data_IF_839463131880
#
_entry.id   IF_839463131880
#
_cell.length_a   1.000
_cell.length_b   1.000
_cell.length_c   1.000
_cell.angle_alpha   90.00
_cell.angle_beta   90.00
_cell.angle_gamma   90.00
#
_symmetry.space_group_name_H-M   'P 1'
#
loop_
_entity.id
_entity.type
_entity.pdbx_description
1 polymer ?
#
# COMPACT_ATOMS: atom_id res chain seq x y z
N UNK A 1 19.50 6.71 -5.00
CA UNK A 1 18.79 7.60 -4.56
C UNK A 1 17.98 7.65 -3.76
N UNK A 2 18.41 8.52 -2.74
CA UNK A 2 17.28 8.09 -1.79
C UNK A 2 15.44 7.86 -1.85
N UNK A 3 14.96 7.37 -1.71
CA UNK A 3 13.32 6.45 -1.26
C UNK A 3 12.77 7.97 -0.72
N UNK A 4 11.34 8.54 -1.73
CA UNK A 4 10.65 9.66 -1.44
C UNK A 4 9.20 9.13 -0.73
N UNK A 5 8.58 8.34 -1.37
CA UNK A 5 7.69 7.33 -0.85
C UNK A 5 7.81 6.65 0.49
N UNK A 6 7.06 7.16 1.03
CA UNK A 6 6.74 6.53 2.80
C UNK A 6 7.86 7.69 3.51
N UNK A 7 9.06 7.86 3.06
CA UNK A 7 9.93 8.23 3.62
C UNK A 7 9.92 9.93 4.31
N UNK A 8 9.06 10.44 3.52
CA UNK A 8 8.99 11.99 3.55
C UNK A 8 7.58 12.37 3.90
N UNK A 9 6.85 13.32 4.34
CA UNK A 9 5.15 13.58 3.91
C UNK A 9 4.99 14.07 3.08
N UNK A 10 4.16 13.77 2.39
CA UNK A 10 3.35 14.32 1.25
C UNK A 10 2.01 13.17 0.78
N UNK A 11 1.73 13.78 0.02
CA UNK A 11 0.60 13.37 -0.97
C UNK A 11 0.58 12.99 -2.35
N UNK A 12 -0.06 12.00 -2.68
CA UNK A 12 -0.01 11.07 -3.49
C UNK A 12 -1.32 10.42 -4.05
N UNK A 13 -1.42 10.78 -5.87
CA UNK A 13 -2.12 9.91 -6.68
C UNK A 13 -1.99 8.80 -7.32
N UNK A 14 -3.28 7.81 -6.73
CA UNK A 14 -2.59 6.32 -7.70
C UNK A 14 -3.73 6.08 -8.89
N UNK A 15 -3.40 5.86 -9.79
CA UNK A 15 -3.84 5.28 -10.81
C UNK A 15 -3.37 3.79 -11.41
N UNK A 16 -4.46 2.88 -11.72
CA UNK A 16 -3.84 1.75 -12.32
C UNK A 16 -5.18 0.26 -12.16
N UNK A 17 -4.93 -0.46 -12.65
CA UNK A 17 -5.57 -1.73 -12.63
C UNK A 17 -6.03 -2.38 -11.42
N UNK A 18 -7.21 -3.12 -11.38
CA UNK A 18 -7.33 -4.22 -10.15
C UNK A 18 -7.96 -5.20 -10.66
N UNK A 19 -7.61 -6.46 -10.13
CA UNK A 19 -8.04 -7.72 -11.09
C UNK A 19 -7.91 -8.53 -10.15
N UNK A 20 -9.06 -9.24 -10.11
CA UNK A 20 -9.87 -10.65 -9.31
C UNK A 20 -9.98 -11.74 -10.50
N UNK A 21 -9.96 -13.14 -9.67
CA UNK A 21 -9.34 -14.21 -10.63
C UNK A 21 -10.74 -14.59 -11.82
N UNK A 22 -11.64 -14.01 -11.65
CA UNK A 22 -12.28 -14.59 -12.80
C UNK A 22 -13.25 -13.24 -13.27
N UNK A 23 -12.66 -11.97 -13.33
CA UNK A 23 -13.25 -10.53 -13.41
C UNK A 23 -12.87 -9.68 -14.52
N UNK A 24 -13.60 -8.90 -15.47
CA UNK A 24 -12.54 -8.13 -16.04
C UNK A 24 -11.52 -7.49 -15.35
N UNK A 25 -10.39 -6.21 -15.57
CA UNK A 25 -9.77 -5.47 -14.99
C UNK A 25 -10.69 -4.37 -14.77
N UNK A 26 -10.69 -3.46 -13.44
CA UNK A 26 -11.31 -2.82 -13.12
C UNK A 26 -10.01 -1.49 -12.99
N UNK A 27 -10.76 -0.30 -13.57
CA UNK A 27 -9.72 0.46 -13.31
C UNK A 27 -10.19 1.39 -11.63
N UNK A 28 -8.95 1.33 -10.95
CA UNK A 28 -8.91 1.92 -9.59
C UNK A 28 -8.12 3.51 -9.11
N UNK A 29 -8.38 4.15 -9.01
CA UNK A 29 -8.27 5.61 -8.62
C UNK A 29 -7.83 5.87 -7.14
N UNK A 30 -6.85 6.49 -7.05
CA UNK A 30 -6.67 6.46 -4.96
C UNK A 30 -5.97 7.42 -5.06
N UNK A 31 -6.24 7.94 -3.69
CA UNK A 31 -4.78 9.03 -3.26
C UNK A 31 -4.26 8.59 -1.62
N UNK A 32 -3.14 8.47 -1.87
CA UNK A 32 -2.42 8.45 -0.30
C UNK A 32 -2.00 9.76 0.30
N UNK A 33 -1.72 10.02 1.53
CA UNK A 33 -1.21 10.92 2.33
C UNK A 33 -0.63 10.21 3.42
N UNK A 34 0.75 10.46 3.55
CA UNK A 34 1.67 10.00 4.19
C UNK A 34 2.36 11.32 4.82
N UNK A 35 2.10 10.87 6.35
CA UNK A 35 2.27 12.37 7.64
C UNK A 35 3.42 11.36 8.59
N UNK A 36 4.38 11.94 9.21
CA UNK A 36 5.27 12.09 9.98
C UNK A 36 5.44 12.61 11.48
N UNK A 37 5.21 12.13 12.44
CA UNK A 37 5.69 13.06 13.97
C UNK A 37 7.14 12.74 14.22
N UNK A 38 7.72 13.60 15.43
CA UNK A 38 8.84 13.70 15.77
C UNK A 38 9.69 11.94 16.21
N UNK A 39 9.29 11.47 16.36
CA UNK A 39 9.56 10.00 16.60
C UNK A 39 9.42 8.84 16.00
N UNK A 40 10.14 9.14 14.90
CA UNK A 40 10.12 8.10 13.67
C UNK A 40 8.74 7.46 13.51
N UNK A 41 7.58 7.87 13.86
CA UNK A 41 6.29 7.22 13.28
C UNK A 41 6.23 7.99 12.57
N UNK A 42 5.50 7.10 11.45
CA UNK A 42 4.73 7.27 10.56
C UNK A 42 2.91 6.91 10.26
N UNK A 43 2.37 7.92 9.84
CA UNK A 43 1.01 7.27 9.16
C UNK A 43 0.54 7.55 7.68
N UNK A 44 0.10 6.49 7.34
CA UNK A 44 -0.47 6.68 5.92
C UNK A 44 -2.02 6.29 5.40
N UNK A 45 -2.54 6.99 4.99
CA UNK A 45 -4.02 6.69 4.67
C UNK A 45 -3.80 6.52 3.00
N UNK A 46 -4.55 5.75 2.82
CA UNK A 46 -5.04 5.19 1.16
C UNK A 46 -6.42 4.68 1.37
N UNK A 47 -6.85 5.98 -0.13
CA UNK A 47 -8.16 5.45 -0.18
C UNK A 47 -8.50 5.24 -1.60
N UNK A 48 -9.20 4.22 -1.93
CA UNK A 48 -9.24 3.65 -3.21
C UNK A 48 -10.73 3.64 -3.69
N UNK A 49 -11.43 3.66 -5.16
CA UNK A 49 -12.21 4.11 -5.50
C UNK A 49 -11.91 3.12 -7.05
N UNK A 50 -13.47 3.18 -7.46
CA UNK A 50 -13.36 2.08 -8.57
C UNK A 50 -14.36 2.32 -9.54
N UNK A 51 -13.90 3.75 -10.59
CA UNK A 51 -15.00 4.39 -11.32
C UNK A 51 -15.55 3.54 -12.38
N UNK A 52 -17.30 3.40 -12.25
CA UNK A 52 -18.24 3.10 -13.03
C UNK A 52 -17.68 1.38 -12.66
N UNK A 53 -17.63 0.80 -11.24
CA UNK A 53 -18.10 -0.62 -11.31
C UNK A 53 -18.59 -0.13 -9.69
N UNK A 54 -19.53 -1.25 -9.50
CA UNK A 54 -20.57 -1.82 -8.27
C UNK A 54 -19.43 -2.05 -7.27
N UNK A 55 -18.66 -1.50 -7.14
CA UNK A 55 -17.51 -2.32 -5.94
C UNK A 55 -17.73 -0.83 -4.68
N UNK A 56 -17.77 -1.37 -3.61
CA UNK A 56 -17.33 -0.96 -2.50
C UNK A 56 -15.59 -0.17 -2.52
N UNK A 57 -15.23 1.43 -2.29
CA UNK A 57 -14.37 2.21 -1.73
C UNK A 57 -13.32 1.03 -1.03
N UNK A 58 -11.89 0.88 -1.20
CA UNK A 58 -11.08 0.53 -0.11
C UNK A 58 -10.33 1.86 0.77
N UNK A 59 -10.26 1.47 1.85
CA UNK A 59 -9.82 2.48 2.75
C UNK A 59 -8.55 1.67 3.38
N UNK A 60 -6.92 2.13 3.66
CA UNK A 60 -6.14 1.54 4.20
C UNK A 60 -5.85 2.77 5.22
N UNK A 61 -5.42 2.22 6.46
CA UNK A 61 -4.89 3.40 7.66
C UNK A 61 -3.48 2.83 8.29
N UNK A 62 -2.66 3.09 7.95
CA UNK A 62 -1.23 2.99 8.90
C UNK A 62 -1.00 3.59 9.65
N UNK A 63 -0.03 2.80 10.90
CA UNK A 63 0.62 3.33 11.74
C UNK A 63 1.66 2.45 11.70
N UNK A 64 3.03 3.17 12.08
CA UNK A 64 3.74 2.71 11.81
C UNK A 64 5.38 2.79 12.37
N UNK A 65 6.60 2.08 12.43
CA UNK A 65 7.30 2.96 12.92
C UNK A 65 8.90 2.71 11.82
N UNK A 66 9.61 3.73 11.60
CA UNK A 66 10.61 3.42 11.02
C UNK A 66 12.23 4.33 11.54
N UNK A 67 13.03 3.66 12.19
CA UNK A 67 13.94 4.79 12.86
C UNK A 67 14.85 5.21 12.14
N UNK A 68 15.25 6.26 12.30
CA UNK A 68 16.34 6.94 11.30
C UNK A 68 17.51 5.75 11.13
N UNK A 69 17.95 5.95 9.40
CA UNK A 69 18.99 5.28 9.22
C UNK A 69 18.56 3.26 8.68
N UNK A 70 17.15 3.14 9.99
CA UNK A 70 17.29 1.22 9.28
C UNK A 70 16.53 1.63 8.35
N UNK A 71 16.63 0.22 7.49
CA UNK A 71 15.64 -0.23 6.79
C UNK A 71 14.07 -0.86 6.99
N UNK A 72 13.97 -1.34 7.75
CA UNK A 72 13.49 -2.47 7.95
C UNK A 72 12.42 -2.01 9.16
N UNK A 73 11.10 -1.57 8.91
CA UNK A 73 9.93 -1.39 10.03
C UNK A 73 8.63 -2.23 9.70
N UNK A 74 8.39 -2.03 10.87
CA UNK A 74 6.71 -2.73 11.06
C UNK A 74 5.30 -1.75 11.30
N UNK A 75 4.35 -2.22 11.16
CA UNK A 75 2.75 -1.15 11.32
C UNK A 75 1.91 -2.41 11.56
N UNK A 76 1.06 -1.61 11.97
CA UNK A 76 -0.56 -2.01 12.26
C UNK A 76 -1.52 -0.91 11.01
N UNK A 77 -2.39 -2.01 10.21
CA UNK A 77 -3.09 -1.51 9.05
C UNK A 77 -4.70 -1.50 9.64
N UNK A 78 -5.43 -0.85 9.55
CA UNK A 78 -7.25 -0.84 9.50
C UNK A 78 -7.47 -0.95 8.11
N UNK A 79 -8.00 -2.32 7.77
CA UNK A 79 -8.16 -2.10 6.22
C UNK A 79 -9.65 -2.70 6.12
N UNK A 80 -10.27 -1.97 5.28
CA UNK A 80 -12.03 -1.86 4.84
C UNK A 80 -12.33 -3.17 4.74
N UNK A 81 -11.42 -4.07 3.95
CA UNK A 81 -12.15 -5.48 3.51
C UNK A 81 -11.51 -5.96 4.81
N UNK A 82 -10.41 -6.14 5.09
CA UNK A 82 -9.36 -6.84 5.98
C UNK A 82 -10.03 -7.03 7.15
N UNK A 83 -10.31 -5.93 7.92
CA UNK A 83 -10.20 -5.51 9.18
C UNK A 83 -8.70 -5.38 9.71
N UNK A 84 -8.34 -5.67 10.98
CA UNK A 84 -7.26 -5.13 11.55
C UNK A 84 -5.79 -6.29 11.31
N UNK A 85 -4.80 -5.74 10.67
CA UNK A 85 -3.86 -6.16 10.09
C UNK A 85 -2.66 -5.96 10.84
N UNK A 86 -1.99 -6.70 11.05
CA UNK A 86 0.09 -6.36 11.28
C UNK A 86 0.69 -6.59 9.88
N UNK A 87 1.80 -5.49 9.99
CA UNK A 87 2.23 -6.06 8.84
C UNK A 87 3.94 -5.32 9.29
N UNK A 88 4.78 -5.85 7.96
CA UNK A 88 6.35 -5.40 8.18
C UNK A 88 6.59 -4.79 6.55
N UNK A 89 8.12 -4.03 6.76
CA UNK A 89 8.13 -4.02 5.22
C UNK A 89 9.56 -3.17 4.82
N UNK A 90 10.41 -3.49 4.11
CA UNK A 90 11.82 -2.78 3.44
C UNK A 90 11.88 -2.07 2.88
N UNK A 91 12.47 -1.19 3.22
CA UNK A 91 12.56 0.12 2.19
C UNK A 91 14.66 -0.46 1.02
N UNK A 92 14.26 -0.97 0.38
CA UNK A 92 15.24 -2.04 -0.51
C UNK A 92 15.91 -0.47 -1.11
N UNK A 93 16.95 -0.74 -2.05
CA UNK A 93 17.18 -0.03 -2.87
C UNK A 93 16.49 0.69 -3.95
N UNK A 94 15.87 -0.26 -4.66
CA UNK A 94 15.15 0.65 -5.76
C UNK A 94 13.53 0.15 -5.32
N UNK A 95 13.12 -0.43 -4.54
CA UNK A 95 11.84 -0.44 -4.24
C UNK A 95 11.99 -0.39 -2.24
N UNK A 96 10.56 -0.36 -2.40
CA UNK A 96 9.92 -0.35 -1.00
C UNK A 96 8.61 -1.64 -1.01
N UNK A 97 9.29 -2.83 -0.20
CA UNK A 97 8.42 -3.91 -0.49
C UNK A 97 7.56 -4.05 1.24
N UNK A 98 6.48 -4.86 1.29
CA UNK A 98 5.76 -4.82 2.57
C UNK A 98 5.34 -5.99 2.47
N UNK A 99 4.16 -6.42 3.57
CA UNK A 99 3.65 -7.71 3.90
C UNK A 99 2.90 -7.09 4.68
N UNK A 100 1.54 -7.86 4.70
CA UNK A 100 0.93 -7.62 5.91
C UNK A 100 -0.13 -9.45 6.12
N UNK A 101 -0.58 -9.35 7.41
CA UNK A 101 -1.52 -10.49 7.43
C UNK A 101 -2.39 -10.50 8.32
N UNK A 102 -3.75 -10.64 7.98
CA UNK A 102 -4.96 -10.46 9.11
C UNK A 102 -5.10 -10.85 10.17
N UNK A 103 -5.11 -10.49 11.37
CA UNK A 103 -4.98 -11.09 13.03
C UNK A 103 -6.80 -11.95 13.40
N UNK A 104 -6.54 -12.94 13.08
CA UNK A 104 -7.45 -14.02 13.72
C UNK A 104 -8.36 -14.17 12.70
N UNK A 105 -7.74 -14.18 11.86
CA UNK A 105 -8.66 -14.78 10.21
C UNK A 105 -8.38 -16.03 10.40
N UNK A 106 -9.76 -16.76 9.89
CA UNK A 106 -9.58 -18.43 9.88
C UNK A 106 -8.90 -18.98 8.36
N UNK A 107 -9.56 -17.68 7.41
CA UNK A 107 -8.97 -18.07 6.16
C UNK A 107 -7.25 -17.64 5.94
N UNK A 108 -6.68 -16.99 7.19
CA UNK A 108 -5.31 -16.76 6.80
C UNK A 108 -4.98 -16.02 5.57
N UNK A 109 -5.84 -14.57 5.55
CA UNK A 109 -5.20 -13.85 4.55
C UNK A 109 -4.58 -13.00 4.95
N UNK A 110 -3.19 -12.33 3.80
CA UNK A 110 -2.46 -11.86 4.08
C UNK A 110 -2.23 -10.56 2.72
N UNK A 111 -1.49 -10.04 2.25
CA UNK A 111 -0.94 -9.36 0.97
C UNK A 111 0.12 -8.90 1.21
N UNK A 112 0.62 -8.11 -0.16
CA UNK A 112 2.34 -7.73 -0.17
C UNK A 112 1.91 -6.92 -1.22
N UNK A 113 2.67 -5.70 -1.26
CA UNK A 113 2.87 -4.61 -1.57
C UNK A 113 4.57 -4.01 -1.77
N UNK A 114 4.69 -4.05 -3.68
CA UNK A 114 6.10 -3.68 -4.14
C UNK A 114 6.17 -2.21 -4.68
N UNK A 115 6.50 -1.15 -4.20
CA UNK A 115 6.59 0.06 -5.09
C UNK A 115 7.92 0.37 -5.53
N UNK A 116 8.00 -0.24 -6.73
CA UNK A 116 9.43 0.03 -7.52
C UNK A 116 9.32 1.42 -7.93
N UNK A 117 10.80 2.35 -7.55
CA UNK A 117 10.90 3.55 -8.00
C UNK A 117 11.58 3.87 -9.26
N UNK A 118 10.43 4.61 -10.14
CA UNK A 118 10.57 5.19 -11.30
C UNK A 118 11.53 6.20 -11.14
N UNK A 119 11.51 7.56 -10.18
CA UNK A 119 12.15 8.34 -10.07
C UNK A 119 11.61 8.89 -8.58
N UNK A 120 12.03 10.23 -8.13
CA UNK A 120 11.90 10.89 -6.70
C UNK A 120 10.10 11.22 -6.43
N UNK A 121 9.29 11.27 -7.62
CA UNK A 121 7.78 11.58 -7.58
C UNK A 121 7.22 10.63 -8.22
N UNK A 122 7.64 9.48 -8.69
CA UNK A 122 6.90 8.60 -9.06
C UNK A 122 7.07 6.82 -8.99
N UNK A 123 5.99 5.98 -8.61
CA UNK A 123 6.71 4.81 -8.35
C UNK A 123 5.62 4.14 -9.04
N UNK A 124 5.93 2.76 -9.28
CA UNK A 124 5.10 1.63 -9.89
C UNK A 124 4.95 0.36 -8.69
N UNK A 125 3.70 0.12 -8.50
CA UNK A 125 3.01 -0.12 -7.86
C UNK A 125 2.08 -1.38 -8.11
N UNK A 126 3.32 -2.86 -7.84
CA UNK A 126 2.43 -4.13 -7.70
C UNK A 126 1.73 -4.98 -6.87
N UNK A 127 0.83 -5.19 -6.45
CA UNK A 127 -0.17 -5.70 -5.31
C UNK A 127 -0.62 -6.79 -5.16
N UNK A 128 -0.90 -7.53 -3.91
CA UNK A 128 -1.31 -9.06 -3.90
C UNK A 128 -2.22 -9.02 -2.69
N UNK A 129 -3.03 -9.84 -2.72
CA UNK A 129 -4.18 -10.30 -1.42
C UNK A 129 -4.22 -11.72 -1.70
N UNK A 130 -4.15 -12.50 -0.44
CA UNK A 130 -4.32 -14.20 -0.36
C UNK A 130 -4.77 -14.47 -0.02
N UNK A 131 -5.79 -15.53 0.06
CA UNK A 131 -6.22 -16.35 1.46
C UNK A 131 -5.50 -17.64 1.18
N UNK A 132 -4.91 -18.01 2.32
CA UNK A 132 -4.14 -18.97 2.16
C UNK A 132 -3.12 -18.89 0.90
N UNK A 133 -2.86 -20.11 -0.03
CA UNK A 133 -1.81 -20.24 -0.96
C UNK A 133 -2.32 -19.47 -2.41
N UNK A 134 -3.68 -18.72 -2.16
CA UNK A 134 -5.04 -18.36 -3.68
C UNK A 134 -4.76 -16.75 -3.84
N UNK A 135 -3.67 -16.62 -4.41
CA UNK A 135 -3.57 -15.33 -5.39
C UNK A 135 -5.23 -14.67 -5.34
N UNK A 136 -5.88 -13.59 -4.44
CA UNK A 136 -7.60 -13.70 -4.48
C UNK A 136 -7.67 -12.53 -5.45
N UNK A 137 -6.87 -11.25 -5.72
CA UNK A 137 -6.57 -10.30 -6.16
C UNK A 137 -5.45 -9.80 -6.21
N UNK A 138 -4.83 -8.77 -7.21
CA UNK A 138 -4.18 -8.36 -7.53
C UNK A 138 -4.71 -6.48 -8.00
N UNK A 139 -3.33 -5.39 -8.25
CA UNK A 139 -3.27 -4.17 -8.31
C UNK A 139 -2.02 -4.05 -8.90
N UNK A 140 -2.30 -3.12 -10.46
CA UNK A 140 -0.96 -2.66 -10.89
C UNK A 140 -1.51 -1.69 -11.22
N UNK A 141 0.08 -0.33 -10.14
CA UNK A 141 -1.08 1.09 -9.92
C UNK A 141 0.41 1.91 -10.34
N UNK A 142 0.33 3.21 -11.25
CA UNK A 142 1.03 3.94 -10.68
C UNK A 142 1.07 4.98 -9.74
N UNK A 143 2.01 5.24 -8.52
CA UNK A 143 1.86 6.67 -7.71
C UNK A 143 2.56 7.50 -7.93
N UNK A 144 1.63 8.86 -8.38
CA UNK A 144 2.79 10.34 -8.41
C UNK A 144 1.86 11.14 -7.36
N UNK A 145 3.85 11.79 -6.92
CA UNK A 145 3.67 13.11 -5.82
C UNK A 145 2.67 13.97 -6.36
N UNK A 146 2.10 14.32 -5.28
CA UNK A 146 1.47 16.00 -6.03
C UNK A 146 2.73 16.95 -5.19
N UNK A 147 3.19 17.54 -6.31
CA UNK A 147 4.06 18.45 -6.43
C UNK A 147 3.33 19.85 -6.26
N UNK A 148 3.66 20.34 -5.10
CA UNK A 148 2.85 22.25 -4.82
C UNK A 148 3.65 23.22 -5.91
#
# INVERSE_FOLDING_TARGET
MAHTFLMEAGRWSLQGNWLERNGMPLTVIGKTLVGWSRDDWFTMVTKLVFPGADREEISFQYRGRLDAGERQYTFVLQHSLLGRVEGEGWVAQESIVQRYWVLGDRQRRSGFETLYRMDDNKYYLSSGIMAGHYLTSTMEATLERHVD
#
